data_IF_718938405890
#
_entry.id   IF_718938405890
#
_cell.length_a   1.000
_cell.length_b   1.000
_cell.length_c   1.000
_cell.angle_alpha   90.00
_cell.angle_beta   90.00
_cell.angle_gamma   90.00
#
_symmetry.space_group_name_H-M   'P 1'
#
loop_
_entity.id
_entity.type
_entity.pdbx_description
1 polymer ?
#
# COMPACT_ATOMS: atom_id res chain seq x y z
N UNK A 1 28.58 -7.36 2.63
CA UNK A 1 27.34 -6.25 2.99
C UNK A 1 26.81 -5.89 4.28
N UNK A 2 26.34 -5.13 4.69
CA UNK A 2 26.04 -5.12 6.20
C UNK A 2 24.39 -5.26 6.12
N UNK A 3 23.67 -6.20 6.65
CA UNK A 3 22.15 -6.08 6.44
C UNK A 3 21.50 -5.59 7.81
N UNK A 4 20.32 -5.45 7.43
CA UNK A 4 19.24 -5.51 8.47
C UNK A 4 18.71 -6.68 9.69
N UNK A 5 18.86 -6.43 10.97
CA UNK A 5 18.60 -7.76 11.32
C UNK A 5 17.28 -8.49 11.20
N UNK A 6 17.17 -9.62 10.13
CA UNK A 6 15.81 -10.36 9.83
C UNK A 6 14.19 -9.76 10.62
N UNK A 7 14.77 -10.40 12.24
CA UNK A 7 13.65 -9.77 13.61
C UNK A 7 13.12 -8.54 13.49
N UNK A 8 13.89 -7.58 12.67
CA UNK A 8 13.22 -6.21 12.87
C UNK A 8 12.64 -6.04 11.86
N UNK A 9 12.71 -6.68 10.24
CA UNK A 9 11.66 -6.50 9.39
C UNK A 9 11.22 -7.44 8.85
N UNK A 10 10.77 -8.31 9.77
CA UNK A 10 9.69 -9.76 9.54
C UNK A 10 8.40 -9.21 8.69
N UNK A 11 8.23 -8.29 9.02
CA UNK A 11 6.84 -7.42 8.22
C UNK A 11 7.00 -6.78 6.77
N UNK A 12 8.41 -7.06 6.47
CA UNK A 12 8.81 -6.72 5.02
C UNK A 12 8.53 -7.56 3.89
N UNK A 13 8.04 -7.53 2.81
CA UNK A 13 7.58 -8.76 2.04
C UNK A 13 7.17 -8.00 0.58
N UNK A 14 7.05 -8.77 -0.56
CA UNK A 14 6.19 -8.74 -1.57
C UNK A 14 5.65 -9.83 -1.52
N UNK A 15 4.66 -9.36 -2.57
CA UNK A 15 3.31 -10.58 -3.25
C UNK A 15 3.09 -9.78 -4.55
N UNK A 16 2.58 -10.51 -5.65
CA UNK A 16 2.23 -10.01 -6.39
C UNK A 16 0.50 -10.86 -6.69
N UNK A 17 -0.47 -10.07 -7.27
CA UNK A 17 -1.71 -10.46 -8.39
C UNK A 17 -1.35 -10.31 -9.62
N UNK A 18 -2.21 -10.71 -9.97
CA UNK A 18 -2.99 -10.40 -11.50
C UNK A 18 -4.23 -11.40 -11.43
N UNK A 19 -4.57 -10.20 -12.83
CA UNK A 19 -5.98 -11.25 -13.44
C UNK A 19 -6.19 -11.96 -14.55
N UNK A 20 -4.75 -12.36 -14.66
CA UNK A 20 -4.57 -14.07 -15.78
C UNK A 20 -4.41 -15.00 -14.24
N UNK A 21 -5.38 -15.66 -14.95
CA UNK A 21 -5.81 -16.91 -13.69
C UNK A 21 -4.66 -17.76 -14.18
N UNK A 22 -4.00 -18.08 -15.10
CA UNK A 22 -3.50 -19.33 -15.84
C UNK A 22 -1.50 -18.81 -15.43
N UNK A 23 -1.61 -17.40 -15.40
CA UNK A 23 -0.18 -16.72 -14.69
C UNK A 23 -0.43 -17.27 -12.92
N UNK A 24 -1.71 -16.81 -12.40
CA UNK A 24 -1.37 -17.06 -11.10
C UNK A 24 -1.58 -18.70 -10.92
N UNK A 25 -1.64 -19.88 -11.24
CA UNK A 25 -1.64 -21.01 -10.81
C UNK A 25 -0.11 -21.29 -11.12
N UNK A 26 0.93 -20.63 -11.79
CA UNK A 26 2.40 -20.97 -11.74
C UNK A 26 2.86 -20.05 -10.93
N UNK A 27 2.30 -19.31 -10.17
CA UNK A 27 3.14 -18.93 -9.38
C UNK A 27 3.32 -19.69 -8.05
N UNK A 28 4.69 -19.40 -7.10
CA UNK A 28 4.22 -19.92 -5.92
C UNK A 28 3.56 -19.16 -4.79
N UNK A 29 2.26 -20.07 -4.06
CA UNK A 29 1.29 -19.52 -3.48
C UNK A 29 1.73 -18.66 -2.12
N UNK A 30 3.17 -18.97 -2.08
CA UNK A 30 3.51 -17.83 -0.95
C UNK A 30 3.76 -16.75 -1.27
N UNK A 31 4.15 -16.32 -2.31
CA UNK A 31 4.01 -14.35 -3.38
C UNK A 31 2.40 -14.83 -3.47
N UNK A 32 1.65 -15.31 -3.96
CA UNK A 32 0.64 -14.79 -4.47
C UNK A 32 -0.47 -14.13 -3.29
N UNK A 33 -0.67 -13.23 -3.49
CA UNK A 33 -2.87 -12.67 -3.71
C UNK A 33 -3.27 -13.66 -4.74
N UNK A 34 -4.01 -14.37 -3.80
CA UNK A 34 -5.37 -14.98 -4.71
C UNK A 34 -6.53 -14.34 -4.69
N UNK A 35 -6.47 -13.42 -5.84
CA UNK A 35 -8.14 -12.87 -5.79
C UNK A 35 -9.66 -13.84 -6.06
N UNK A 36 -9.05 -14.80 -6.36
CA UNK A 36 -10.40 -15.85 -6.49
C UNK A 36 -10.72 -16.62 -4.68
N UNK A 37 -9.75 -16.60 -4.38
CA UNK A 37 -9.40 -16.82 -2.90
C UNK A 37 -10.29 -16.28 -1.90
N UNK A 38 -9.72 -14.37 -2.46
CA UNK A 38 -10.12 -13.63 -1.32
C UNK A 38 -11.23 -12.64 -1.65
N UNK A 39 -12.07 -12.61 -2.51
CA UNK A 39 -12.94 -11.96 -3.17
C UNK A 39 -14.20 -12.73 -3.15
N UNK A 40 -15.29 -12.47 -2.94
CA UNK A 40 -16.90 -13.21 -3.34
C UNK A 40 -16.37 -13.05 -4.99
N UNK A 41 -17.33 -14.23 -5.83
CA UNK A 41 -16.31 -14.57 -7.00
C UNK A 41 -17.44 -13.02 -7.84
N UNK A 42 -18.23 -12.56 -7.59
CA UNK A 42 -18.79 -11.68 -8.48
C UNK A 42 -17.67 -10.42 -8.55
N UNK A 43 -17.06 -10.12 -7.15
CA UNK A 43 -16.17 -9.00 -7.00
C UNK A 43 -14.71 -9.78 -7.77
N UNK A 44 -14.36 -10.54 -7.46
CA UNK A 44 -13.01 -11.25 -8.00
C UNK A 44 -13.43 -11.61 -8.92
N UNK A 45 -14.40 -11.69 -9.94
CA UNK A 45 -14.75 -11.31 -11.83
C UNK A 45 -14.13 -10.08 -12.35
N UNK A 46 -15.09 -9.35 -11.56
CA UNK A 46 -14.78 -7.38 -11.41
C UNK A 46 -13.43 -7.11 -11.63
N UNK A 47 -12.89 -7.70 -10.78
CA UNK A 47 -11.08 -7.28 -10.25
C UNK A 47 -10.52 -7.58 -11.53
N UNK A 48 -10.39 -9.03 -11.74
CA UNK A 48 -10.03 -9.52 -12.71
C UNK A 48 -9.85 -9.08 -14.36
N UNK A 49 -11.06 -8.41 -14.50
CA UNK A 49 -11.63 -8.04 -15.61
C UNK A 49 -11.05 -6.50 -15.44
N UNK A 50 -10.81 -6.01 -14.49
CA UNK A 50 -10.04 -4.53 -14.37
C UNK A 50 -8.88 -4.90 -14.58
N UNK A 51 -8.09 -5.57 -14.08
CA UNK A 51 -6.46 -5.75 -13.91
C UNK A 51 -6.04 -6.17 -15.43
N UNK A 52 -6.97 -7.03 -15.79
CA UNK A 52 -6.83 -7.90 -17.51
C UNK A 52 -5.87 -8.56 -17.49
N UNK A 53 -4.74 -8.55 -17.66
CA UNK A 53 -3.46 -10.16 -18.36
C UNK A 53 -2.35 -9.20 -17.30
N UNK A 54 -2.98 -7.82 -16.79
CA UNK A 54 -1.51 -7.12 -16.44
C UNK A 54 -0.83 -8.09 -14.74
N UNK A 55 0.17 -7.90 -14.25
CA UNK A 55 0.15 -8.19 -12.79
C UNK A 55 1.48 -7.42 -12.10
N UNK A 56 0.51 -7.23 -10.97
CA UNK A 56 0.99 -5.74 -9.72
C UNK A 56 1.51 -6.36 -8.57
N UNK A 57 2.57 -6.08 -8.11
CA UNK A 57 3.40 -5.82 -7.13
C UNK A 57 2.96 -5.28 -5.63
N UNK A 58 2.10 -5.90 -4.83
CA UNK A 58 2.23 -5.53 -3.24
C UNK A 58 3.42 -5.05 -2.62
N UNK A 59 3.62 -4.62 -2.21
CA UNK A 59 5.00 -4.43 -1.34
C UNK A 59 5.25 -3.50 -0.34
N UNK A 60 5.73 -4.15 1.03
CA UNK A 60 5.83 -3.73 1.71
C UNK A 60 7.30 -3.53 2.74
N UNK A 61 7.59 -2.28 2.79
CA UNK A 61 8.69 -2.20 3.75
C UNK A 61 8.64 -2.17 4.84
N UNK A 62 9.54 -2.16 5.96
CA UNK A 62 9.77 -2.22 6.95
C UNK A 62 8.90 -1.43 7.91
N UNK A 63 8.04 -1.54 8.88
CA UNK A 63 7.34 -0.85 9.93
C UNK A 63 8.39 0.03 10.59
N UNK A 64 9.56 -0.21 10.79
CA UNK A 64 10.48 0.43 11.67
C UNK A 64 11.22 1.65 10.61
N UNK A 65 11.13 1.20 9.30
CA UNK A 65 12.09 2.48 8.35
C UNK A 65 10.62 3.79 8.51
N UNK A 66 9.63 2.96 8.17
CA UNK A 66 8.73 4.02 8.03
C UNK A 66 8.25 5.03 8.77
N UNK A 67 8.78 3.99 10.28
CA UNK A 67 8.65 4.75 11.80
C UNK A 67 9.78 5.57 11.59
N UNK A 68 11.06 5.62 11.23
CA UNK A 68 12.19 6.41 11.57
C UNK A 68 12.28 7.06 10.39
N UNK A 69 11.71 7.47 9.22
CA UNK A 69 11.82 8.38 8.05
C UNK A 69 10.33 8.85 7.80
N UNK A 70 9.30 8.75 6.68
CA UNK A 70 8.11 8.76 6.37
C UNK A 70 7.83 7.84 5.28
N UNK A 71 6.36 8.35 4.39
CA UNK A 71 5.77 7.78 3.42
C UNK A 71 6.36 8.01 2.23
N UNK A 72 7.14 8.69 1.93
CA UNK A 72 7.75 9.30 0.68
C UNK A 72 8.88 8.27 0.61
N UNK A 73 9.39 7.81 1.22
CA UNK A 73 10.65 6.69 1.80
C UNK A 73 10.01 5.01 1.00
N UNK A 74 8.86 4.91 1.01
CA UNK A 74 8.16 3.71 0.44
C UNK A 74 8.43 3.14 -0.79
N UNK A 75 8.40 4.31 -1.41
CA UNK A 75 8.63 3.94 -2.66
C UNK A 75 9.88 4.03 -3.31
N UNK A 76 10.68 4.79 -2.87
CA UNK A 76 11.85 4.75 -3.39
C UNK A 76 12.72 3.30 -2.33
N UNK A 77 12.19 2.82 -0.92
CA UNK A 77 13.42 1.91 -0.72
C UNK A 77 12.60 0.37 -1.59
N UNK A 78 11.46 0.79 -2.47
CA UNK A 78 10.50 -0.18 -2.84
C UNK A 78 11.19 -0.31 -4.22
N UNK A 79 11.61 0.53 -4.71
CA UNK A 79 12.49 0.63 -6.06
C UNK A 79 13.63 0.11 -6.35
N UNK A 80 14.63 0.48 -4.81
CA UNK A 80 16.16 0.12 -4.99
C UNK A 80 16.34 -1.06 -4.94
N UNK A 81 15.50 -1.78 -3.80
CA UNK A 81 15.34 -3.20 -3.89
C UNK A 81 14.86 -3.94 -5.20
N UNK A 82 14.04 -3.60 -5.53
CA UNK A 82 13.44 -4.30 -7.06
C UNK A 82 14.38 -4.36 -8.21
N UNK A 83 15.10 -2.94 -8.13
CA UNK A 83 16.36 -3.02 -8.78
C UNK A 83 17.53 -4.18 -8.75
N UNK A 84 18.08 -4.18 -7.53
CA UNK A 84 18.56 -5.48 -7.27
C UNK A 84 18.22 -6.63 -7.21
N UNK A 85 17.05 -6.83 -6.82
CA UNK A 85 16.43 -8.02 -7.46
C UNK A 85 16.88 -8.77 -9.03
N UNK A 86 15.90 -7.74 -9.86
CA UNK A 86 16.01 -7.55 -11.19
C UNK A 86 17.48 -8.00 -11.66
N UNK A 87 18.87 -7.23 -11.06
CA UNK A 87 20.23 -7.30 -11.32
C UNK A 87 20.66 -8.79 -11.00
N UNK A 88 20.20 -9.24 -10.36
CA UNK A 88 20.37 -11.03 -9.53
C UNK A 88 19.52 -11.60 -10.21
N UNK A 89 18.11 -11.98 -10.37
CA UNK A 89 17.51 -12.80 -10.98
C UNK A 89 17.36 -13.27 -11.92
N UNK A 90 17.49 -12.09 -13.24
CA UNK A 90 17.97 -12.08 -14.28
C UNK A 90 19.24 -11.82 -15.25
N UNK A 91 20.06 -12.10 -13.84
CA UNK A 91 21.53 -11.86 -14.78
C UNK A 91 22.17 -10.63 -15.39
N UNK A 92 21.42 -9.16 -15.21
CA UNK A 92 21.93 -8.07 -15.53
C UNK A 92 23.09 -7.93 -15.46
N UNK A 93 23.55 -6.75 -15.70
CA UNK A 93 25.11 -6.09 -15.23
C UNK A 93 24.88 -5.67 -14.16
N UNK A 94 25.16 -5.32 -13.16
CA UNK A 94 25.17 -4.47 -12.32
C UNK A 94 25.62 -3.14 -12.15
N UNK A 95 24.93 -2.29 -12.60
CA UNK A 95 24.94 -0.46 -13.64
C UNK A 95 24.36 -0.21 -14.67
N UNK A 96 23.89 -1.65 -15.42
CA UNK A 96 23.96 -1.06 -16.95
C UNK A 96 23.23 -0.10 -17.29
N UNK A 97 23.13 0.43 -18.62
CA UNK A 97 21.94 1.41 -18.62
C UNK A 97 20.79 0.98 -18.70
N UNK A 98 20.55 -0.17 -18.82
CA UNK A 98 19.07 -0.81 -18.33
C UNK A 98 18.31 -0.64 -17.40
N UNK A 99 19.25 -0.68 -16.24
CA UNK A 99 18.51 -0.51 -14.80
C UNK A 99 18.27 0.55 -14.34
N UNK A 100 18.27 1.61 -15.65
CA UNK A 100 17.68 3.27 -15.30
C UNK A 100 16.49 2.95 -15.58
N UNK A 101 16.23 2.02 -16.84
CA UNK A 101 14.65 1.80 -17.29
C UNK A 101 13.89 1.33 -16.17
N UNK A 102 13.97 0.46 -15.00
CA UNK A 102 14.12 -0.37 -14.50
C UNK A 102 13.98 0.81 -13.13
N UNK A 103 14.51 1.34 -12.80
CA UNK A 103 14.59 2.17 -11.55
C UNK A 103 13.63 2.94 -12.01
N UNK A 104 12.99 3.83 -13.39
CA UNK A 104 12.26 5.03 -13.56
C UNK A 104 10.38 4.41 -13.67
N UNK A 105 10.79 2.89 -14.35
CA UNK A 105 9.45 2.56 -14.02
C UNK A 105 8.85 2.30 -12.59
N UNK A 106 9.76 1.64 -11.42
CA UNK A 106 9.42 1.13 -10.09
C UNK A 106 9.10 2.77 -9.44
N UNK A 107 9.72 3.38 -10.22
CA UNK A 107 9.94 4.71 -9.13
C UNK A 107 8.52 6.12 -9.61
N UNK A 108 8.36 6.08 -10.91
CA UNK A 108 7.80 6.52 -11.76
C UNK A 108 6.03 6.10 -12.49
N UNK A 109 6.67 5.35 -13.64
CA UNK A 109 5.76 5.07 -14.66
C UNK A 109 5.07 3.87 -14.43
N UNK A 110 5.33 2.65 -13.41
CA UNK A 110 4.51 1.96 -12.98
C UNK A 110 4.38 1.63 -11.50
N UNK A 111 4.39 2.91 -10.83
CA UNK A 111 4.36 2.71 -9.31
C UNK A 111 2.93 3.06 -9.40
N UNK A 112 2.09 2.80 -8.32
CA UNK A 112 0.91 3.13 -7.85
C UNK A 112 1.29 3.39 -5.96
N UNK A 113 1.31 4.49 -5.83
CA UNK A 113 1.47 5.08 -4.76
C UNK A 113 0.05 5.47 -3.46
N UNK A 114 0.10 5.61 -2.09
CA UNK A 114 -0.88 5.07 -1.93
C UNK A 114 -1.75 6.38 -1.43
N UNK A 115 -0.93 7.90 -1.58
CA UNK A 115 -1.47 8.99 -1.63
C UNK A 115 -0.38 9.66 -2.51
N UNK A 116 -0.74 10.91 -2.55
CA UNK A 116 -0.29 12.14 -3.54
C UNK A 116 0.55 12.72 -2.80
N UNK A 117 1.26 13.88 -3.33
CA UNK A 117 2.26 14.77 -2.38
C UNK A 117 1.57 16.21 -1.92
N UNK A 118 1.60 16.90 -1.12
CA UNK A 118 1.01 17.64 -0.38
C UNK A 118 1.37 19.02 -0.80
N UNK A 119 0.79 19.95 -1.31
CA UNK A 119 1.08 21.76 -1.21
C UNK A 119 1.78 21.92 -0.02
N UNK A 120 2.63 23.30 -0.26
CA UNK A 120 3.84 23.38 0.15
C UNK A 120 3.16 24.40 1.76
N UNK A 121 1.93 24.88 1.51
CA UNK A 121 1.44 25.03 3.12
C UNK A 121 1.12 23.59 4.38
N UNK A 122 1.02 22.93 3.24
CA UNK A 122 0.95 21.43 4.47
C UNK A 122 1.72 20.20 3.64
N UNK A 123 3.41 21.02 3.68
CA UNK A 123 4.11 20.20 2.74
C UNK A 123 4.41 18.76 3.39
N UNK A 124 3.98 17.64 2.36
CA UNK A 124 4.21 16.24 2.69
C UNK A 124 4.78 15.81 1.21
N UNK A 125 5.62 14.48 1.90
CA UNK A 125 5.79 13.62 0.28
C UNK A 125 4.76 13.04 0.18
N UNK A 126 4.68 11.67 -1.16
CA UNK A 126 3.92 10.78 -0.88
C UNK A 126 3.81 10.00 0.28
N UNK A 127 2.67 9.16 0.08
CA UNK A 127 2.32 8.08 1.16
C UNK A 127 1.64 8.76 2.64
N UNK A 128 0.99 9.61 2.37
CA UNK A 128 0.76 10.73 4.00
C UNK A 128 -0.50 10.84 4.12
N UNK A 129 -1.30 10.39 5.32
CA UNK A 129 -2.63 10.81 5.47
C UNK A 129 -3.38 11.77 4.66
N UNK A 130 -2.53 12.87 4.75
CA UNK A 130 -3.42 14.68 4.05
C UNK A 130 -3.93 14.22 2.51
N UNK A 131 -2.88 13.44 1.95
CA UNK A 131 -2.86 12.87 0.73
C UNK A 131 -3.59 11.50 0.08
N UNK A 132 -4.48 11.15 1.42
CA UNK A 132 -5.20 9.58 0.58
C UNK A 132 -6.41 10.30 0.48
N UNK A 133 -6.80 9.66 -0.93
CA UNK A 133 -8.45 9.85 -1.48
C UNK A 133 -9.47 8.80 -0.77
N UNK A 134 -10.41 9.70 -0.50
CA UNK A 134 -11.50 9.21 0.10
C UNK A 134 -11.87 7.74 0.11
N UNK A 135 -11.63 7.30 -1.85
CA UNK A 135 -11.73 6.33 -2.56
C UNK A 135 -10.95 5.34 -2.09
N UNK A 136 -9.78 5.68 -2.45
CA UNK A 136 -8.43 4.64 -1.64
C UNK A 136 -8.31 4.28 -0.02
N UNK A 137 -8.81 4.80 0.87
CA UNK A 137 -9.20 4.68 2.23
C UNK A 137 -10.13 3.62 1.79
N UNK A 138 -11.72 3.59 1.50
CA UNK A 138 -12.38 2.89 1.36
C UNK A 138 -12.37 1.65 0.63
N UNK A 139 -11.62 1.56 0.03
CA UNK A 139 -10.86 0.52 -0.86
C UNK A 139 -9.95 -0.32 -0.08
N UNK A 140 -9.07 0.44 0.76
CA UNK A 140 -8.04 0.05 1.95
C UNK A 140 -9.20 -1.29 2.98
N UNK A 141 -10.14 -0.82 3.05
CA UNK A 141 -10.82 -1.55 4.19
C UNK A 141 -11.73 -2.76 3.58
N UNK A 142 -11.37 -3.70 4.21
CA UNK A 142 -11.48 -4.84 3.34
C UNK A 142 -12.77 -5.59 4.29
N UNK A 143 -13.87 -4.56 4.43
CA UNK A 143 -14.88 -5.20 4.91
C UNK A 143 -15.69 -5.31 3.97
N UNK A 144 -15.67 -4.69 2.63
CA UNK A 144 -16.60 -5.24 1.19
C UNK A 144 -16.29 -6.38 0.56
N UNK A 145 -15.11 -6.88 0.76
CA UNK A 145 -14.92 -8.55 0.57
C UNK A 145 -15.64 -9.51 1.49
N UNK A 146 -16.18 -9.37 2.61
CA UNK A 146 -16.12 -10.21 3.99
C UNK A 146 -17.65 -10.16 4.21
N UNK A 147 -18.41 -8.95 4.19
CA UNK A 147 -19.59 -8.76 4.59
C UNK A 147 -20.66 -8.13 3.71
N UNK A 148 -20.22 -8.04 2.10
CA UNK A 148 -21.10 -7.77 1.00
C UNK A 148 -22.38 -7.33 1.06
N UNK A 149 -23.18 -8.40 2.01
CA UNK A 149 -24.57 -8.11 2.06
C UNK A 149 -24.84 -6.97 3.03
N UNK A 150 -23.86 -6.33 3.90
CA UNK A 150 -24.59 -5.65 4.76
C UNK A 150 -23.37 -4.35 4.22
N UNK A 151 -24.39 -3.62 3.24
CA UNK A 151 -24.11 -2.17 3.43
C UNK A 151 -23.48 -0.86 3.77
N UNK A 152 -24.41 -1.11 5.01
CA UNK A 152 -24.24 -0.28 6.37
C UNK A 152 -22.76 -1.04 6.80
N UNK A 153 -22.88 -2.18 7.52
CA UNK A 153 -21.45 -2.53 8.09
C UNK A 153 -20.14 -2.03 7.19
N UNK A 154 -20.18 -2.46 5.62
CA UNK A 154 -19.37 -1.97 5.07
C UNK A 154 -18.82 -0.28 4.97
N UNK A 155 -20.12 0.76 4.73
CA UNK A 155 -19.82 1.80 5.09
C UNK A 155 -19.23 2.04 6.58
N UNK A 156 -19.76 1.75 7.34
CA UNK A 156 -19.50 2.19 8.55
C UNK A 156 -17.74 1.95 8.86
N UNK A 157 -17.53 0.55 8.20
CA UNK A 157 -16.10 0.17 9.10
C UNK A 157 -15.20 1.01 8.35
N UNK A 158 -15.23 2.06 7.06
CA UNK A 158 -14.89 2.44 6.47
C UNK A 158 -15.11 4.05 6.77
N UNK A 159 -16.28 4.37 7.75
CA UNK A 159 -16.04 5.50 8.19
C UNK A 159 -15.33 5.56 9.41
N UNK A 160 -15.18 4.39 10.71
CA UNK A 160 -14.43 4.39 11.54
C UNK A 160 -12.95 4.22 11.06
N UNK A 161 -12.57 3.65 10.12
CA UNK A 161 -11.46 3.83 9.70
C UNK A 161 -10.34 5.03 9.31
N UNK A 162 -11.54 5.55 8.71
CA UNK A 162 -11.54 7.92 7.94
C UNK A 162 -11.76 8.22 9.78
N UNK A 163 -12.05 7.89 10.05
CA UNK A 163 -12.15 8.75 12.15
C UNK A 163 -11.01 8.65 12.63
N UNK A 164 -10.18 6.85 12.61
CA UNK A 164 -9.09 7.43 13.20
C UNK A 164 -7.69 7.81 12.31
N UNK A 165 -7.86 7.58 10.98
CA UNK A 165 -6.95 8.24 10.20
C UNK A 165 -6.96 9.54 9.98
N UNK A 166 -7.88 10.06 9.41
CA UNK A 166 -8.23 11.62 9.09
C UNK A 166 -7.95 12.64 10.68
N UNK A 167 -9.23 12.15 11.49
CA UNK A 167 -9.07 13.52 12.78
C UNK A 167 -8.26 12.96 13.43
N UNK A 168 -7.84 11.09 13.95
CA UNK A 168 -7.13 11.59 15.11
C UNK A 168 -5.84 11.48 14.90
N UNK A 169 -4.96 11.29 13.73
CA UNK A 169 -3.63 10.93 13.03
C UNK A 169 -3.40 11.99 12.40
N UNK A 170 -4.08 12.50 11.08
CA UNK A 170 -3.84 13.59 10.30
C UNK A 170 -4.07 14.89 11.14
N UNK A 171 -5.39 15.05 11.23
CA UNK A 171 -5.64 16.44 11.86
C UNK A 171 -5.43 16.71 13.10
N UNK A 172 -5.36 15.80 13.93
CA UNK A 172 -5.04 15.69 15.69
C UNK A 172 -3.91 15.42 16.00
N UNK A 173 -2.68 15.51 15.12
CA UNK A 173 -1.57 14.87 15.16
C UNK A 173 -0.44 15.64 14.03
N UNK A 174 -0.70 15.15 13.02
CA UNK A 174 0.00 15.91 11.52
C UNK A 174 -0.11 17.04 11.60
N UNK A 175 -1.33 17.61 11.87
CA UNK A 175 -1.50 19.20 11.07
C UNK A 175 -1.82 20.09 12.56
N UNK A 176 -2.13 19.62 13.51
CA UNK A 176 -2.16 20.25 14.85
C UNK A 176 -1.47 20.11 16.13
N UNK A 177 -1.26 18.93 16.52
CA UNK A 177 -0.99 18.11 17.72
C UNK A 177 -2.01 18.02 18.40
N UNK A 178 -1.43 17.56 19.67
CA UNK A 178 -2.69 17.61 21.06
C UNK A 178 -3.84 18.90 21.07
N UNK A 179 -3.92 19.81 20.59
CA UNK A 179 -4.12 21.24 20.98
C UNK A 179 -5.85 21.09 20.28
N UNK A 180 -5.81 20.82 19.29
CA UNK A 180 -7.82 21.03 18.50
C UNK A 180 -9.21 20.15 19.12
N UNK A 181 -8.70 19.41 20.35
CA UNK A 181 -9.84 18.94 20.57
C UNK A 181 -10.45 17.82 19.93
N UNK A 182 -9.47 17.15 19.14
CA UNK A 182 -9.81 15.77 18.88
C UNK A 182 -8.24 14.95 19.16
N UNK A 183 -8.52 14.53 20.01
CA UNK A 183 -7.23 13.86 20.98
C UNK A 183 -7.40 12.46 20.27
N UNK A 184 -5.55 11.67 20.00
CA UNK A 184 -5.39 10.56 19.96
C UNK A 184 -6.01 9.25 20.65
N UNK A 185 -6.51 10.08 21.84
CA UNK A 185 -6.69 8.50 22.79
C UNK A 185 -8.52 8.95 23.24
N UNK A 186 -9.02 9.90 22.62
CA UNK A 186 -10.52 9.89 22.84
C UNK A 186 -11.44 9.25 21.71
N UNK A 187 -11.62 8.57 21.94
CA UNK A 187 -12.79 7.55 20.76
C UNK A 187 -13.69 8.59 20.31
N UNK A 188 -13.57 8.67 18.77
CA UNK A 188 -14.34 9.46 17.88
C UNK A 188 -15.44 8.76 18.20
N UNK A 189 -16.68 9.68 18.35
CA UNK A 189 -18.06 9.49 18.46
C UNK A 189 -18.51 8.30 17.21
N UNK A 190 -17.81 8.46 16.05
CA UNK A 190 -18.05 7.74 14.66
C UNK A 190 -18.17 6.29 14.80
N UNK A 191 -17.52 6.08 15.90
CA UNK A 191 -17.11 4.30 15.84
C UNK A 191 -17.07 3.52 17.09
N UNK A 192 -17.93 4.78 18.01
CA UNK A 192 -18.54 3.81 19.62
C UNK A 192 -19.50 3.86 19.45
#
# INVERSE_FOLDING_TARGET
LVETHPGLVDDCNVRVFTGDDALADEIDDQYLIDINKMFPAEQAEALKAAIGKTSWQAIHIPTIVVRSCDGGTTSRWSAMQLCMTFIDAYNMCAGEAAVADLAYAAKHAAVLQMSEMLPARRARGPNNPGGLSFGFLADMVQTSRVAAADPVKVSLNVVAAGAALYDQIWLGSYMSGRWLGVHPRTPPAAYT
#
